data_IF_435141656919
#
_entry.id   IF_435141656919
#
_cell.length_a   1.000
_cell.length_b   1.000
_cell.length_c   1.000
_cell.angle_alpha   90.00
_cell.angle_beta   90.00
_cell.angle_gamma   90.00
#
_symmetry.space_group_name_H-M   'P 1'
#
loop_
_entity.id
_entity.type
_entity.pdbx_description
1 polymer ?
#
# COMPACT_ATOMS: atom_id res chain seq x y z
N UNK A 1 35.31 -2.23 9.25
CA UNK A 1 34.79 -2.65 9.97
C UNK A 1 33.50 -2.84 9.10
N UNK A 2 33.54 -3.36 7.99
CA UNK A 2 32.40 -4.18 7.26
C UNK A 2 32.03 -5.66 7.01
N UNK A 3 32.71 -6.67 7.93
CA UNK A 3 32.60 -7.99 7.56
C UNK A 3 31.15 -8.71 8.30
N UNK A 4 31.34 -7.93 9.56
CA UNK A 4 30.11 -8.14 10.54
C UNK A 4 28.67 -8.25 9.80
N UNK A 5 28.50 -6.72 9.08
CA UNK A 5 27.17 -6.24 8.45
C UNK A 5 26.79 -7.07 7.26
N UNK A 6 28.15 -6.73 6.26
CA UNK A 6 28.08 -7.77 4.90
C UNK A 6 27.65 -9.60 5.48
N UNK A 7 28.15 -10.15 6.28
CA UNK A 7 27.70 -11.57 6.77
C UNK A 7 26.09 -11.42 7.52
N UNK A 8 25.88 -9.97 7.88
CA UNK A 8 24.20 -10.53 8.83
C UNK A 8 23.14 -9.98 7.53
N UNK A 9 23.86 -9.44 6.39
CA UNK A 9 22.89 -8.59 5.34
C UNK A 9 23.08 -9.94 4.18
N UNK A 10 23.79 -10.51 4.27
CA UNK A 10 23.96 -11.67 3.18
C UNK A 10 22.43 -12.74 3.98
N UNK A 11 23.14 -13.31 5.48
CA UNK A 11 21.57 -13.55 5.85
C UNK A 11 20.27 -13.29 6.13
N UNK A 12 20.73 -12.21 6.33
CA UNK A 12 19.20 -11.30 6.25
C UNK A 12 18.38 -11.24 4.85
N UNK A 13 19.46 -11.42 3.56
CA UNK A 13 18.84 -11.51 2.31
C UNK A 13 18.50 -13.15 1.84
N UNK A 14 18.77 -14.23 2.23
CA UNK A 14 18.42 -15.58 2.40
C UNK A 14 17.16 -16.06 3.58
N UNK A 15 16.81 -14.93 4.28
CA UNK A 15 15.81 -15.52 5.08
C UNK A 15 14.82 -14.25 4.99
N UNK A 16 14.76 -13.18 4.00
CA UNK A 16 13.25 -12.35 3.29
C UNK A 16 13.64 -12.18 2.13
N UNK A 17 14.18 -12.40 1.15
CA UNK A 17 13.87 -13.16 -0.23
C UNK A 17 13.87 -11.63 -0.81
N UNK A 18 15.66 -10.62 -0.63
CA UNK A 18 16.16 -9.58 -1.09
C UNK A 18 17.54 -10.19 -1.54
N UNK A 19 18.21 -9.02 -2.53
CA UNK A 19 19.42 -8.94 -2.96
C UNK A 19 20.05 -7.74 -2.86
N UNK A 20 21.48 -7.49 -2.97
CA UNK A 20 22.09 -6.13 -3.28
C UNK A 20 21.22 -5.21 -3.98
N UNK A 21 20.84 -5.68 -5.58
CA UNK A 21 20.47 -4.50 -6.29
C UNK A 21 19.12 -3.97 -5.58
N UNK A 22 18.51 -4.25 -4.41
CA UNK A 22 17.20 -3.31 -4.55
C UNK A 22 18.21 -2.11 -3.39
N UNK A 23 19.43 -2.32 -2.93
CA UNK A 23 19.80 -0.45 -2.57
C UNK A 23 20.90 -0.65 -3.30
N UNK A 24 20.76 -0.78 -4.68
CA UNK A 24 21.84 -0.37 -5.80
C UNK A 24 22.95 -0.58 -6.02
N UNK A 25 23.49 -1.66 -5.24
CA UNK A 25 24.78 -2.69 -4.94
C UNK A 25 24.55 -3.77 -5.68
N UNK A 26 25.92 -4.51 -6.19
CA UNK A 26 25.97 -5.63 -7.05
C UNK A 26 26.95 -6.80 -5.95
N UNK A 27 26.91 -6.33 -4.87
CA UNK A 27 27.46 -7.60 -3.90
C UNK A 27 27.51 -7.45 -2.09
N UNK A 28 27.63 -8.53 -1.05
CA UNK A 28 27.75 -8.24 0.33
C UNK A 28 28.66 -7.77 0.08
N UNK A 29 28.98 -6.13 0.07
CA UNK A 29 30.53 -5.63 0.78
C UNK A 29 30.18 -4.24 1.26
N UNK A 30 31.24 -3.50 1.45
CA UNK A 30 31.33 -2.08 2.08
C UNK A 30 30.27 -0.78 1.53
N UNK A 31 30.08 -1.27 0.21
CA UNK A 31 28.90 -0.26 -0.55
C UNK A 31 27.60 -0.62 -0.34
N UNK A 32 27.45 -1.52 -0.41
CA UNK A 32 25.52 -2.32 0.40
C UNK A 32 25.87 -1.68 1.70
N UNK A 33 26.60 -1.69 2.21
CA UNK A 33 26.28 -1.46 3.70
C UNK A 33 26.17 0.34 3.76
N UNK A 34 26.77 1.18 3.19
CA UNK A 34 26.62 2.59 3.02
C UNK A 34 25.06 2.64 2.30
N UNK A 35 24.87 2.20 1.24
CA UNK A 35 23.79 1.85 0.29
C UNK A 35 22.49 1.96 1.41
N UNK A 36 22.71 1.06 2.30
CA UNK A 36 21.59 0.93 3.25
C UNK A 36 21.23 1.55 4.17
N UNK A 37 22.58 2.48 4.78
CA UNK A 37 22.51 3.53 5.90
C UNK A 37 21.83 5.06 5.29
N UNK A 38 22.29 5.10 3.55
CA UNK A 38 21.27 5.74 3.31
C UNK A 38 20.03 5.50 2.91
N UNK A 39 19.94 4.76 2.48
CA UNK A 39 17.95 4.16 2.43
C UNK A 39 17.67 4.78 4.10
N UNK A 40 17.99 3.64 5.09
CA UNK A 40 17.95 3.64 6.37
C UNK A 40 17.25 5.57 6.60
N UNK A 41 18.47 6.34 6.55
CA UNK A 41 18.41 7.82 6.63
C UNK A 41 17.26 8.40 6.06
N UNK A 42 17.30 8.02 4.68
CA UNK A 42 16.28 8.85 3.63
C UNK A 42 14.85 8.58 4.41
N UNK A 43 14.94 7.21 5.32
CA UNK A 43 13.46 6.82 5.83
C UNK A 43 13.01 6.86 7.58
N UNK A 44 13.74 7.51 7.80
CA UNK A 44 14.09 7.91 9.33
C UNK A 44 14.09 6.48 10.29
N UNK A 45 15.04 5.57 9.58
CA UNK A 45 14.80 4.32 10.23
C UNK A 45 16.37 4.75 10.94
N UNK A 46 16.65 3.49 11.96
CA UNK A 46 17.94 2.95 12.34
C UNK A 46 19.24 3.08 11.65
N UNK A 47 20.51 3.92 11.40
CA UNK A 47 21.10 4.06 10.33
C UNK A 47 22.35 3.03 10.65
N UNK A 48 22.06 1.30 10.97
CA UNK A 48 23.21 0.67 11.27
C UNK A 48 23.82 -0.13 10.12
N UNK A 49 23.46 0.32 8.67
CA UNK A 49 23.65 -0.38 7.35
C UNK A 49 23.05 -2.11 7.55
N UNK A 50 22.27 -2.44 8.28
CA UNK A 50 21.74 -3.62 8.55
C UNK A 50 20.47 -3.80 7.81
N UNK A 51 20.32 -4.64 6.47
CA UNK A 51 18.95 -4.95 6.06
C UNK A 51 17.78 -5.59 7.00
N UNK A 52 17.88 -5.40 8.25
CA UNK A 52 17.03 -6.04 9.10
C UNK A 52 15.33 -6.25 9.19
N UNK A 53 14.13 -6.73 10.03
CA UNK A 53 12.88 -6.76 9.51
C UNK A 53 12.49 -5.52 9.30
N UNK A 54 12.54 -3.70 9.64
CA UNK A 54 12.37 -2.69 9.62
C UNK A 54 12.59 -2.15 8.47
N UNK A 55 14.02 -2.36 7.95
CA UNK A 55 14.29 -2.01 6.83
C UNK A 55 13.70 -2.42 5.66
N UNK A 56 13.88 -4.23 5.57
CA UNK A 56 13.59 -5.02 4.67
C UNK A 56 11.71 -4.75 4.61
N UNK A 57 11.52 -4.50 5.08
CA UNK A 57 9.59 -3.90 5.03
C UNK A 57 9.11 -2.44 4.42
N UNK A 58 10.36 -1.77 4.99
CA UNK A 58 10.27 -0.70 4.14
C UNK A 58 10.91 -0.71 2.26
N UNK A 59 12.08 -1.18 2.07
CA UNK A 59 12.27 -1.11 0.85
C UNK A 59 11.32 -2.13 -0.23
N UNK A 60 10.96 -3.27 0.63
CA UNK A 60 9.35 -4.29 -0.01
C UNK A 60 8.88 -3.36 -0.75
N UNK A 61 8.15 -2.06 0.02
CA UNK A 61 6.96 -1.40 0.20
C UNK A 61 7.10 -0.41 -0.84
N UNK A 62 8.26 -0.04 -0.75
CA UNK A 62 8.66 1.14 -2.27
C UNK A 62 8.79 -0.06 -3.53
N UNK A 63 9.46 -1.22 -3.67
CA UNK A 63 9.47 -1.91 -4.72
C UNK A 63 8.20 -2.31 -4.84
N UNK A 64 7.09 -3.02 -4.03
CA UNK A 64 5.93 -3.20 -4.59
C UNK A 64 4.86 -1.92 -5.00
N UNK A 65 5.40 -0.71 -4.52
CA UNK A 65 4.35 0.43 -4.69
C UNK A 65 4.74 0.76 -6.23
N UNK A 66 6.50 0.56 -6.58
CA UNK A 66 6.63 0.93 -8.16
C UNK A 66 6.22 0.33 -9.21
N UNK A 67 5.87 -1.21 -8.79
CA UNK A 67 5.27 -2.30 -9.87
C UNK A 67 3.29 -2.43 -9.99
N UNK A 68 3.18 -1.58 -9.39
CA UNK A 68 1.30 -1.30 -9.11
C UNK A 68 0.97 -0.07 -10.47
N UNK A 69 1.75 0.67 -10.71
CA UNK A 69 1.20 1.66 -11.67
C UNK A 69 1.74 1.85 -13.40
N UNK A 70 0.83 0.80 -14.09
CA UNK A 70 0.63 1.44 -15.22
C UNK A 70 -0.46 2.98 -15.42
N UNK A 71 -0.05 3.72 -14.99
CA UNK A 71 -0.93 5.14 -15.60
C UNK A 71 -1.36 4.84 -16.91
N UNK A 72 -2.31 5.22 -16.91
CA UNK A 72 -2.99 5.81 -18.03
C UNK A 72 -2.98 7.50 -17.96
N UNK A 73 -1.77 8.24 -18.77
CA UNK A 73 -1.82 9.36 -19.39
C UNK A 73 -2.46 10.57 -19.91
N UNK A 74 -3.35 9.82 -20.35
CA UNK A 74 -4.55 10.34 -20.98
C UNK A 74 -6.08 10.72 -20.04
N UNK A 75 -5.88 9.90 -19.09
CA UNK A 75 -6.97 9.71 -18.46
C UNK A 75 -7.49 10.70 -16.96
N UNK A 76 -7.99 11.84 -17.06
CA UNK A 76 -8.25 12.98 -15.89
C UNK A 76 -8.23 12.32 -14.71
N UNK A 77 -7.18 12.76 -13.38
CA UNK A 77 -7.24 12.07 -12.04
C UNK A 77 -8.65 11.65 -11.55
N UNK A 78 -9.24 11.06 -11.00
CA UNK A 78 -10.47 11.17 -10.65
C UNK A 78 -10.60 9.69 -9.77
N UNK A 79 -11.40 10.22 -8.83
CA UNK A 79 -12.53 9.03 -7.76
C UNK A 79 -13.66 8.35 -8.08
N UNK A 80 -13.98 7.09 -8.07
CA UNK A 80 -15.80 6.91 -8.56
C UNK A 80 -16.77 7.14 -6.95
N UNK A 81 -17.71 7.97 -7.63
CA UNK A 81 -18.30 7.97 -6.13
C UNK A 81 -19.96 8.37 -7.07
N UNK A 82 -21.23 7.04 -6.10
CA UNK A 82 -22.29 7.08 -7.00
C UNK A 82 -22.05 6.77 -8.34
N UNK A 83 -21.29 5.88 -8.72
CA UNK A 83 -21.05 5.53 -9.68
C UNK A 83 -20.47 6.65 -11.25
N UNK A 84 -20.04 7.69 -10.81
CA UNK A 84 -19.87 9.21 -11.71
C UNK A 84 -18.07 9.36 -10.93
N UNK A 85 -17.42 9.73 -12.55
CA UNK A 85 -16.14 9.98 -12.41
C UNK A 85 -16.11 11.30 -11.68
N UNK A 86 -15.67 11.44 -10.53
CA UNK A 86 -15.39 13.31 -9.60
C UNK A 86 -13.95 13.27 -9.95
N UNK A 87 -13.39 14.50 -10.70
CA UNK A 87 -12.13 14.54 -10.75
C UNK A 87 -11.93 15.23 -9.29
N UNK A 88 -10.55 15.35 -9.14
CA UNK A 88 -9.50 15.19 -7.87
C UNK A 88 -8.88 16.00 -8.33
N UNK A 89 -8.07 17.43 -7.45
CA UNK A 89 -6.61 17.87 -7.87
C UNK A 89 -5.78 17.37 -7.22
N UNK A 90 -5.32 16.40 -6.91
CA UNK A 90 -4.21 15.38 -6.72
C UNK A 90 -3.90 14.52 -7.80
N UNK A 91 -2.56 14.58 -7.61
CA UNK A 91 -1.69 14.07 -9.22
C UNK A 91 -1.59 12.24 -8.79
N UNK A 92 -1.51 11.96 -7.25
CA UNK A 92 -1.16 11.03 -7.29
C UNK A 92 -2.42 9.84 -7.10
N UNK A 93 -3.23 9.39 -7.71
CA UNK A 93 -4.50 8.74 -7.88
C UNK A 93 -4.21 7.59 -8.85
N UNK A 94 -4.50 6.38 -8.53
CA UNK A 94 -4.35 5.37 -9.07
C UNK A 94 -5.69 5.02 -9.68
N UNK A 95 -5.43 5.42 -10.74
CA UNK A 95 -7.20 5.38 -11.67
C UNK A 95 -7.31 3.46 -11.91
N UNK A 96 -6.55 2.80 -12.23
CA UNK A 96 -6.86 1.21 -12.88
C UNK A 96 -7.51 0.52 -11.41
N UNK A 97 -8.13 1.03 -10.89
CA UNK A 97 -8.65 0.58 -9.32
C UNK A 97 -10.02 0.91 -9.55
N UNK A 98 -10.51 1.47 -10.88
CA UNK A 98 -12.06 1.51 -11.37
C UNK A 98 -12.69 0.10 -10.50
N UNK A 99 -13.75 0.72 -9.78
CA UNK A 99 -14.92 -0.68 -9.38
C UNK A 99 -15.54 -1.46 -10.24
N UNK A 100 -15.72 -1.14 -11.18
CA UNK A 100 -15.99 -2.04 -11.86
C UNK A 100 -14.72 -2.93 -12.21
N UNK A 101 -13.91 -2.74 -12.67
CA UNK A 101 -12.43 -3.26 -12.96
C UNK A 101 -11.48 -3.87 -11.92
N UNK A 102 -12.43 -3.76 -10.40
CA UNK A 102 -11.74 -4.36 -9.25
C UNK A 102 -12.52 -5.62 -9.43
N UNK A 103 -11.26 -6.45 -9.01
CA UNK A 103 -11.80 -7.90 -9.03
C UNK A 103 -11.74 -8.59 -7.64
N UNK A 104 -12.83 -7.04 -6.63
CA UNK A 104 -13.13 -8.01 -5.20
C UNK A 104 -14.01 -8.73 -5.63
N UNK A 105 -13.82 -9.88 -5.12
CA UNK A 105 -15.16 -10.66 -4.49
C UNK A 105 -16.71 -10.09 -3.88
N UNK A 106 -17.53 -10.36 -4.47
CA UNK A 106 -19.19 -9.14 -4.24
C UNK A 106 -19.21 -9.93 -2.60
N UNK A 107 -18.44 -10.75 -2.14
CA UNK A 107 -18.38 -11.45 -0.97
C UNK A 107 -17.64 -10.37 0.20
N UNK A 108 -17.43 -9.13 -0.43
CA UNK A 108 -16.04 -8.09 0.67
C UNK A 108 -16.59 -6.85 0.69
N UNK A 109 -17.84 -6.87 0.14
CA UNK A 109 -18.73 -5.24 0.25
C UNK A 109 -20.14 -5.75 -0.11
N UNK A 110 -21.23 -4.67 0.54
CA UNK A 110 -22.35 -4.71 -0.03
C UNK A 110 -22.53 -3.25 -0.92
N UNK A 111 -23.19 -4.10 -2.11
CA UNK A 111 -23.72 -2.92 -3.25
C UNK A 111 -25.15 -2.35 -3.15
N UNK A 112 -25.36 -1.04 -3.37
CA UNK A 112 -26.37 -0.34 -3.05
C UNK A 112 -26.84 0.52 -4.18
N UNK A 113 -27.87 0.60 -4.58
CA UNK A 113 -28.49 1.24 -5.76
C UNK A 113 -27.66 2.80 -5.50
N UNK A 114 -27.73 3.34 -6.88
CA UNK A 114 -27.03 4.94 -6.46
C UNK A 114 -28.28 5.82 -5.97
N UNK A 115 -27.39 7.36 -5.06
CA UNK A 115 -28.54 7.79 -4.24
C UNK A 115 -29.09 7.34 -3.27
N UNK A 116 -29.25 5.64 -2.79
CA UNK A 116 -29.70 5.18 -1.74
C UNK A 116 -28.68 5.41 -0.43
N UNK A 117 -27.65 5.71 -0.51
CA UNK A 117 -27.03 6.19 0.76
C UNK A 117 -26.17 7.20 0.54
N UNK A 118 -26.33 7.65 1.82
CA UNK A 118 -25.53 9.57 2.02
C UNK A 118 -24.10 9.01 2.91
N UNK A 119 -22.83 9.30 2.33
CA UNK A 119 -21.66 9.40 2.94
C UNK A 119 -22.24 10.26 4.25
N UNK A 120 -21.79 9.96 5.86
CA UNK A 120 -21.78 10.56 6.79
C UNK A 120 -20.33 11.16 7.35
N UNK A 121 -19.56 9.85 7.56
CA UNK A 121 -18.33 10.38 8.17
C UNK A 121 -17.09 9.72 6.86
N UNK A 122 -16.09 9.86 7.61
CA UNK A 122 -15.14 9.25 6.70
C UNK A 122 -14.53 8.73 8.57
N UNK A 123 -14.26 7.25 7.92
CA UNK A 123 -13.66 6.64 9.25
C UNK A 123 -11.82 6.48 8.92
N UNK A 124 -10.97 6.75 9.29
CA UNK A 124 -9.71 6.58 9.21
C UNK A 124 -9.30 4.71 10.14
N UNK A 125 -8.34 4.52 9.28
CA UNK A 125 -7.83 3.19 10.00
C UNK A 125 -6.35 3.11 9.75
N UNK A 126 -5.75 3.28 10.76
CA UNK A 126 -4.26 2.64 10.67
C UNK A 126 -4.43 1.12 10.31
N UNK A 127 -3.34 0.92 8.78
CA UNK A 127 -2.88 -0.47 8.36
C UNK A 127 -1.78 -0.51 8.76
N UNK A 128 -1.60 -1.97 9.41
CA UNK A 128 -0.08 -2.44 9.44
C UNK A 128 0.83 -2.69 8.06
N UNK A 129 0.01 -2.54 7.11
CA UNK A 129 0.84 -2.97 5.89
C UNK A 129 2.05 -1.69 5.22
N UNK A 130 2.92 -2.26 4.40
CA UNK A 130 3.78 -0.92 3.98
C UNK A 130 3.40 -0.82 2.47
N UNK A 131 2.59 -1.18 2.42
CA UNK A 131 2.26 -0.14 0.74
C UNK A 131 0.65 -0.85 0.27
N UNK A 132 0.33 -0.03 -0.64
CA UNK A 132 -1.39 -0.32 -0.84
C UNK A 132 -1.54 -1.30 -1.05
N UNK A 133 -0.52 -1.79 -1.95
CA UNK A 133 -0.41 -3.00 -2.81
C UNK A 133 -0.57 -4.31 -1.88
N UNK A 134 -0.17 -3.77 -0.92
CA UNK A 134 0.10 -5.31 0.29
C UNK A 134 -1.45 -5.02 0.79
N UNK A 135 -1.62 -4.42 1.19
CA UNK A 135 -2.84 -3.71 2.20
C UNK A 135 -4.02 -4.33 1.52
N UNK A 136 -4.17 -4.04 -0.01
CA UNK A 136 -4.75 -4.79 -0.75
C UNK A 136 -5.21 -6.20 -0.50
N UNK A 137 -3.98 -6.93 -0.99
CA UNK A 137 -3.97 -8.31 -1.13
C UNK A 137 -4.60 -8.91 -0.20
N UNK A 138 -3.72 -8.24 1.27
CA UNK A 138 -4.38 -9.02 2.87
C UNK A 138 -5.85 -8.68 2.96
N UNK A 139 -6.71 -7.60 2.25
CA UNK A 139 -7.71 -7.56 2.69
C UNK A 139 -8.78 -8.52 1.61
N UNK A 140 -8.32 -8.42 0.62
CA UNK A 140 -9.06 -9.33 -0.56
C UNK A 140 -8.94 -10.73 -0.16
N UNK A 141 -7.43 -11.07 0.07
CA UNK A 141 -7.37 -12.43 0.99
C UNK A 141 -8.52 -13.09 2.30
N UNK A 142 -8.78 -11.86 2.90
CA UNK A 142 -9.40 -11.93 3.71
C UNK A 142 -10.84 -11.60 3.78
N UNK A 143 -11.58 -11.68 2.56
CA UNK A 143 -12.92 -11.33 2.40
C UNK A 143 -13.58 -9.86 2.53
N UNK A 144 -12.31 -9.08 3.20
CA UNK A 144 -12.67 -7.70 3.68
C UNK A 144 -12.54 -6.42 2.70
N UNK A 145 -13.03 -5.29 2.96
CA UNK A 145 -12.43 -4.45 2.03
C UNK A 145 -12.51 -2.77 2.60
N UNK A 146 -11.70 -1.46 2.25
CA UNK A 146 -12.12 -0.71 2.29
C UNK A 146 -12.65 0.46 1.22
N UNK A 147 -12.71 1.60 1.67
CA UNK A 147 -13.13 1.94 -0.11
C UNK A 147 -12.21 2.75 -0.63
N UNK A 148 -11.08 3.45 0.49
CA UNK A 148 -9.37 4.01 -0.38
C UNK A 148 -8.76 3.16 0.59
N UNK A 149 -7.80 2.98 0.09
CA UNK A 149 -6.21 2.64 0.91
C UNK A 149 -5.34 3.88 0.33
N UNK A 150 -4.48 4.65 1.41
CA UNK A 150 -3.77 5.89 0.99
C UNK A 150 -2.10 5.23 1.01
N UNK A 151 -1.14 5.47 0.15
CA UNK A 151 -0.07 4.31 0.13
C UNK A 151 0.75 5.65 1.23
N UNK A 152 1.85 5.31 1.60
CA UNK A 152 3.02 6.24 2.16
C UNK A 152 3.28 7.33 1.18
N UNK A 153 3.06 7.25 0.21
CA UNK A 153 3.54 8.17 -0.73
C UNK A 153 2.66 9.37 -1.17
N UNK A 154 1.63 9.08 -0.49
CA UNK A 154 0.21 9.81 -0.66
C UNK A 154 -0.36 9.49 -1.81
N UNK A 155 -0.51 8.65 -2.53
CA UNK A 155 -1.08 7.48 -3.48
C UNK A 155 -2.33 6.88 -3.35
N UNK A 156 -3.77 7.87 -3.79
CA UNK A 156 -5.35 7.29 -3.54
C UNK A 156 -5.23 5.71 -4.35
N UNK A 157 -5.29 4.74 -3.75
CA UNK A 157 -6.34 3.62 -4.41
C UNK A 157 -7.13 3.45 -3.98
N UNK A 158 -8.62 3.45 -4.92
CA UNK A 158 -10.11 3.11 -4.27
C UNK A 158 -9.89 1.63 -4.55
N UNK A 159 -10.94 1.14 -3.49
CA UNK A 159 -11.19 -0.15 -3.70
C UNK A 159 -12.87 -0.25 -4.27
N UNK A 160 -13.24 0.06 -3.63
CA UNK A 160 -15.44 0.35 -3.66
C UNK A 160 -15.42 1.89 -3.73
N UNK A 161 -16.34 1.64 -4.46
CA UNK A 161 -17.56 3.11 -4.42
C UNK A 161 -17.99 2.97 -3.18
N UNK A 162 -17.47 4.95 -2.10
CA UNK A 162 -18.51 5.35 -1.60
C UNK A 162 -19.70 4.81 -1.59
N UNK A 163 -21.06 4.98 -2.09
CA UNK A 163 -21.96 4.35 -2.04
C UNK A 163 -22.40 2.99 -1.43
N UNK A 164 -21.51 2.27 -2.09
CA UNK A 164 -21.64 0.67 -1.38
C UNK A 164 -20.76 0.57 0.44
N UNK A 165 -21.11 -0.39 0.80
CA UNK A 165 -20.42 -0.76 2.20
C UNK A 165 -19.37 -1.53 1.93
N UNK A 166 -18.28 -0.88 2.01
CA UNK A 166 -16.54 -1.71 2.94
C UNK A 166 -16.83 -2.31 3.68
N UNK A 167 -16.37 -3.94 3.93
CA UNK A 167 -16.25 -4.11 5.14
C UNK A 167 -15.13 -4.61 6.00
N UNK A 168 -14.77 -3.28 6.40
CA UNK A 168 -13.26 -3.06 7.14
C UNK A 168 -13.45 -3.12 8.82
N UNK A 169 -14.84 -2.59 9.59
CA UNK A 169 -15.02 -2.74 10.95
C UNK A 169 -15.69 -4.42 10.67
N UNK A 170 -15.02 -4.78 11.93
CA UNK A 170 -16.11 -5.72 12.49
C UNK A 170 -17.40 -5.35 13.23
N UNK A 171 -18.26 -6.50 13.15
CA UNK A 171 -19.75 -6.83 13.52
C UNK A 171 -19.93 -5.51 14.97
N UNK A 172 -19.13 -5.39 15.76
CA UNK A 172 -19.34 -4.65 16.62
C UNK A 172 -19.12 -3.27 16.87
N UNK A 173 -18.57 -2.51 15.55
CA UNK A 173 -18.66 -1.56 15.87
C UNK A 173 -20.06 -0.75 14.41
N UNK A 174 -20.60 -1.18 14.00
CA UNK A 174 -21.35 -0.92 13.49
C UNK A 174 -22.90 -0.01 14.31
N UNK A 175 -22.40 -1.08 15.66
CA UNK A 175 -23.86 -0.71 16.45
C UNK A 175 -23.89 0.32 17.71
N UNK A 176 -22.27 1.24 17.70
CA UNK A 176 -22.33 2.28 18.18
C UNK A 176 -22.36 3.68 17.45
N UNK A 177 -22.75 3.33 16.26
CA UNK A 177 -22.87 4.63 15.24
C UNK A 177 -24.40 4.86 14.72
N UNK A 178 -25.30 4.16 14.97
CA UNK A 178 -26.54 4.22 14.80
C UNK A 178 -27.19 4.94 16.22
#
# INVERSE_FOLDING_TARGET
MGWRQNLYNKKSSKKYGWDPSWFEASDFDDSLTENIRDFQMRHDLEQDGLCGQRTHRRISAEREAVQDFITNENDPKHIICNGNKIPINWDKVNNIYDVDNYALPLNCYRRYKVGKRKVKMVITHFDVCLSAASCRRALKGRNISSHFVIDNDGTICQMVDPQHSAWHAGRRAVNRAS
#
